data_IF_502477732734
#
_entry.id   IF_502477732734
#
_cell.length_a   1.000
_cell.length_b   1.000
_cell.length_c   1.000
_cell.angle_alpha   90.00
_cell.angle_beta   90.00
_cell.angle_gamma   90.00
#
_symmetry.space_group_name_H-M   'P 1'
#
loop_
_entity.id
_entity.type
_entity.pdbx_description
1 polymer ?
#
# COMPACT_ATOMS: atom_id res chain seq x y z
N UNK A 1 -18.66 -10.76 -19.72
CA UNK A 1 -17.78 -9.48 -18.89
C UNK A 1 -16.76 -9.27 -19.53
N UNK A 2 -16.86 -8.17 -20.46
CA UNK A 2 -15.65 -7.81 -21.57
C UNK A 2 -14.57 -7.59 -20.13
N UNK A 3 -13.64 -8.14 -20.59
CA UNK A 3 -12.25 -8.02 -20.29
C UNK A 3 -11.63 -6.44 -20.49
N UNK A 4 -11.09 -5.76 -19.71
CA UNK A 4 -10.79 -4.38 -19.89
C UNK A 4 -9.49 -4.16 -20.89
N UNK A 5 -9.29 -3.11 -21.71
CA UNK A 5 -8.10 -3.34 -22.71
C UNK A 5 -7.03 -3.18 -21.51
N UNK A 6 -7.17 -2.90 -20.65
CA UNK A 6 -5.97 -2.75 -19.72
C UNK A 6 -5.34 -3.81 -19.19
N UNK A 7 -6.46 -4.81 -19.07
CA UNK A 7 -6.60 -6.14 -18.51
C UNK A 7 -6.00 -7.03 -19.79
N UNK A 8 -5.75 -6.86 -20.67
CA UNK A 8 -5.22 -7.53 -22.04
C UNK A 8 -4.02 -6.76 -21.74
N UNK A 9 -3.46 -5.50 -21.99
CA UNK A 9 -2.26 -5.23 -21.89
C UNK A 9 -1.56 -5.93 -21.03
N UNK A 10 -1.68 -5.95 -19.85
CA UNK A 10 -1.33 -6.42 -18.35
C UNK A 10 -1.15 -7.76 -18.82
N UNK A 11 -2.17 -8.77 -19.35
CA UNK A 11 -1.73 -9.76 -19.65
C UNK A 11 -1.05 -10.19 -20.74
N UNK A 12 -0.69 -9.09 -21.42
CA UNK A 12 -0.02 -9.08 -22.88
C UNK A 12 1.89 -9.11 -21.60
N UNK A 13 2.24 -8.11 -21.23
CA UNK A 13 3.02 -7.87 -20.70
C UNK A 13 3.54 -8.93 -19.41
N UNK A 14 2.56 -9.53 -18.68
CA UNK A 14 2.93 -10.49 -17.66
C UNK A 14 3.93 -11.65 -18.59
N UNK A 15 3.07 -11.84 -19.86
CA UNK A 15 3.24 -13.24 -20.53
C UNK A 15 4.60 -13.29 -21.08
N UNK A 16 4.80 -11.98 -21.53
CA UNK A 16 6.30 -11.87 -22.56
C UNK A 16 7.59 -11.71 -21.24
N UNK A 17 7.33 -11.76 -20.18
CA UNK A 17 8.21 -11.81 -19.12
C UNK A 17 8.75 -13.18 -18.90
N UNK A 18 9.72 -13.14 -18.84
CA UNK A 18 10.50 -14.90 -18.55
C UNK A 18 10.92 -15.15 -17.27
N UNK A 19 10.18 -15.34 -16.54
CA UNK A 19 9.95 -15.76 -15.38
C UNK A 19 9.27 -17.24 -14.67
N UNK A 20 9.31 -17.52 -13.32
CA UNK A 20 8.42 -18.72 -13.34
C UNK A 20 6.82 -18.44 -12.77
N UNK A 21 6.34 -19.61 -13.35
CA UNK A 21 4.83 -19.09 -13.15
C UNK A 21 4.23 -18.67 -11.98
N UNK A 22 4.88 -19.21 -10.49
CA UNK A 22 4.50 -17.94 -9.31
C UNK A 22 4.76 -16.33 -8.96
N UNK A 23 5.89 -16.51 -9.99
CA UNK A 23 5.87 -15.18 -10.04
C UNK A 23 5.07 -14.21 -11.01
N UNK A 24 4.85 -15.04 -11.75
CA UNK A 24 3.57 -14.61 -12.82
C UNK A 24 2.30 -13.97 -12.09
N UNK A 25 1.92 -15.34 -11.22
CA UNK A 25 0.83 -15.24 -10.19
C UNK A 25 0.84 -13.80 -9.18
N UNK A 26 1.98 -13.71 -8.95
CA UNK A 26 2.42 -12.84 -7.99
C UNK A 26 1.79 -11.50 -8.39
N UNK A 27 2.67 -11.06 -9.79
CA UNK A 27 2.02 -9.92 -11.14
C UNK A 27 1.19 -9.60 -11.22
N UNK A 28 0.26 -10.64 -11.51
CA UNK A 28 -0.86 -10.72 -11.72
C UNK A 28 -2.11 -10.14 -10.28
N UNK A 29 -1.59 -11.00 -8.84
CA UNK A 29 -2.49 -10.42 -8.12
C UNK A 29 -1.98 -8.70 -7.62
N UNK A 30 -0.57 -8.67 -7.82
CA UNK A 30 -0.08 -7.22 -7.48
C UNK A 30 -0.50 -6.41 -8.43
N UNK A 31 -1.39 -6.34 -9.83
CA UNK A 31 -2.06 -5.52 -10.57
C UNK A 31 -3.36 -5.17 -10.15
N UNK A 32 -3.71 -6.91 -9.92
CA UNK A 32 -5.58 -7.14 -9.85
C UNK A 32 -5.64 -5.92 -7.87
N UNK A 33 -4.79 -6.32 -7.38
CA UNK A 33 -4.87 -4.94 -5.81
C UNK A 33 -4.87 -3.79 -6.49
N UNK A 34 -3.49 -3.43 -6.89
CA UNK A 34 -3.36 -2.12 -7.51
C UNK A 34 -5.09 -1.08 -8.40
N UNK A 35 -5.15 -2.18 -9.58
CA UNK A 35 -6.59 -2.20 -10.08
C UNK A 35 -7.85 -1.57 -9.51
N UNK A 36 -8.10 -2.29 -8.04
CA UNK A 36 -8.91 -2.29 -7.35
C UNK A 36 -9.14 -0.34 -6.40
N UNK A 37 -7.47 -0.47 -5.92
CA UNK A 37 -7.21 0.48 -5.66
C UNK A 37 -7.77 2.00 -6.50
N UNK A 38 -7.23 1.53 -7.55
CA UNK A 38 -7.75 2.81 -8.35
C UNK A 38 -9.17 3.32 -8.53
N UNK A 39 -9.89 1.64 -8.88
CA UNK A 39 -11.20 1.90 -8.91
C UNK A 39 -12.05 2.36 -7.76
N UNK A 40 -11.88 2.30 -6.31
CA UNK A 40 -12.23 2.22 -4.88
C UNK A 40 -11.80 4.26 -5.32
N UNK A 41 -10.99 4.85 -5.64
CA UNK A 41 -10.33 6.23 -5.74
C UNK A 41 -11.43 6.99 -6.81
N UNK A 42 -12.21 6.20 -7.79
CA UNK A 42 -12.85 6.66 -8.74
C UNK A 42 -12.13 7.13 -10.24
N UNK A 43 -10.56 6.04 -10.19
CA UNK A 43 -10.07 6.51 -11.45
C UNK A 43 -10.19 4.68 -11.85
N UNK A 44 -9.92 4.75 -13.31
CA UNK A 44 -10.53 3.52 -14.13
C UNK A 44 -9.75 3.75 -15.58
N UNK A 45 -8.30 3.49 -15.93
CA UNK A 45 -7.29 3.62 -16.38
C UNK A 45 -7.44 3.23 -18.32
N UNK A 46 -7.75 3.47 -19.04
CA UNK A 46 -7.90 2.95 -20.40
C UNK A 46 -6.47 2.56 -21.05
N UNK A 47 -5.29 2.62 -20.63
CA UNK A 47 -4.29 1.79 -21.08
C UNK A 47 -3.18 2.25 -19.71
N UNK A 48 -2.21 1.07 -19.66
CA UNK A 48 -1.10 1.23 -18.64
C UNK A 48 -0.65 2.46 -18.59
N UNK A 49 -0.24 3.17 -20.04
CA UNK A 49 0.24 4.25 -19.60
C UNK A 49 -0.12 5.65 -19.21
N UNK A 50 -1.85 5.49 -19.13
CA UNK A 50 -2.45 6.64 -18.37
C UNK A 50 -2.29 6.47 -17.12
N UNK A 51 -1.87 5.82 -16.56
CA UNK A 51 -1.71 5.47 -15.30
C UNK A 51 -0.91 6.85 -14.90
N UNK A 52 -1.76 7.83 -13.70
CA UNK A 52 -1.16 9.20 -13.17
C UNK A 52 -0.18 8.32 -12.13
N UNK A 53 0.81 9.24 -12.51
CA UNK A 53 2.30 9.06 -11.05
C UNK A 53 1.32 9.64 -9.89
N UNK A 54 0.79 10.16 -9.59
CA UNK A 54 0.71 10.64 -8.36
C UNK A 54 -0.42 9.58 -7.44
N UNK A 55 -0.87 8.63 -7.73
CA UNK A 55 -1.04 7.18 -7.55
C UNK A 55 -0.52 6.82 -6.75
N UNK A 56 0.78 6.84 -7.37
CA UNK A 56 1.98 5.74 -6.59
C UNK A 56 2.40 5.58 -5.47
N UNK A 57 2.47 7.19 -4.57
CA UNK A 57 2.47 7.45 -3.40
C UNK A 57 1.38 6.87 -2.75
N UNK A 58 0.26 7.45 -2.75
CA UNK A 58 -1.14 6.47 -2.15
C UNK A 58 -1.68 5.09 -1.73
N UNK A 59 -0.84 4.62 -3.54
CA UNK A 59 -1.17 2.91 -3.47
C UNK A 59 0.10 2.33 -2.58
N UNK A 60 0.99 2.89 -2.41
CA UNK A 60 2.30 2.57 -1.47
C UNK A 60 2.15 2.76 -0.16
N UNK A 61 1.33 3.48 0.46
CA UNK A 61 0.45 3.64 1.84
C UNK A 61 -0.81 2.52 1.69
N UNK A 62 -1.14 2.86 1.12
CA UNK A 62 -2.19 1.86 1.13
C UNK A 62 -1.84 0.30 1.66
N UNK A 63 -0.87 -0.06 0.52
CA UNK A 63 -0.28 -0.93 0.69
C UNK A 63 0.52 -1.77 1.57
N UNK A 64 1.47 -0.25 2.79
CA UNK A 64 1.70 -0.78 3.96
C UNK A 64 1.09 -0.41 5.34
N UNK A 65 -0.33 -0.06 4.92
CA UNK A 65 -0.79 -0.10 5.92
C UNK A 65 -2.03 -0.83 6.26
N UNK A 66 -2.38 -1.69 4.88
CA UNK A 66 -3.24 -2.87 4.70
C UNK A 66 -2.79 -4.14 4.74
N UNK A 67 -1.20 -4.17 4.36
CA UNK A 67 -0.86 -5.99 4.22
C UNK A 67 0.55 -6.12 5.03
N UNK A 68 0.92 -7.27 5.28
CA UNK A 68 1.98 -7.59 6.08
C UNK A 68 3.00 -7.11 5.65
N UNK A 69 4.51 -6.83 6.23
CA UNK A 69 5.14 -5.81 5.19
C UNK A 69 6.14 -6.83 4.29
N UNK A 70 6.16 -8.17 4.27
CA UNK A 70 6.40 -8.97 3.27
C UNK A 70 5.67 -9.05 1.73
N UNK A 71 4.39 -8.74 2.30
CA UNK A 71 3.65 -8.98 1.15
C UNK A 71 3.29 -7.76 0.50
N UNK A 72 3.31 -6.68 1.26
CA UNK A 72 3.29 -5.11 0.81
C UNK A 72 4.96 -5.28 -0.01
N UNK A 73 5.76 -5.59 0.36
CA UNK A 73 7.21 -5.41 -0.37
C UNK A 73 6.80 -6.12 -1.55
N UNK A 74 6.33 -7.23 -1.51
CA UNK A 74 6.67 -7.98 -2.88
C UNK A 74 5.36 -7.35 -3.86
N UNK A 75 4.08 -7.26 -3.32
CA UNK A 75 3.57 -6.11 -4.05
C UNK A 75 3.66 -5.12 -5.00
N UNK A 76 4.56 -4.53 -4.18
CA UNK A 76 4.78 -3.35 -4.79
C UNK A 76 6.34 -3.09 -5.87
N UNK A 77 7.12 -4.47 -4.98
CA UNK A 77 7.94 -4.45 -6.32
C UNK A 77 7.41 -5.42 -7.05
N UNK A 78 6.47 -6.13 -7.21
CA UNK A 78 6.35 -6.76 -8.72
C UNK A 78 4.98 -5.70 -9.91
N UNK A 79 4.69 -4.80 -8.45
CA UNK A 79 4.48 -3.38 -9.59
C UNK A 79 4.71 -2.97 -10.35
N UNK A 80 5.74 -2.32 -9.70
CA UNK A 80 6.79 -1.51 -10.27
C UNK A 80 7.80 -2.38 -11.11
N UNK A 81 7.72 -4.02 -11.34
CA UNK A 81 8.10 -4.48 -12.34
C UNK A 81 7.42 -4.39 -13.77
N UNK A 82 6.42 -4.64 -13.68
CA UNK A 82 4.98 -4.67 -14.35
C UNK A 82 5.06 -3.26 -15.20
N UNK A 83 5.45 -1.72 -14.57
CA UNK A 83 5.06 -0.88 -14.83
C UNK A 83 6.50 -0.68 -16.04
N UNK A 84 7.59 -0.50 -15.14
CA UNK A 84 8.76 -1.16 -15.85
C UNK A 84 8.92 -1.12 -17.23
N UNK A 85 8.08 -2.74 -17.70
CA UNK A 85 7.91 -3.65 -18.72
C UNK A 85 6.93 -2.85 -19.50
N UNK A 86 5.97 -1.90 -19.17
CA UNK A 86 4.98 -0.98 -20.20
C UNK A 86 5.22 0.04 -20.90
N UNK A 87 6.72 0.56 -19.50
CA UNK A 87 7.42 1.92 -20.24
C UNK A 87 7.67 2.99 -19.54
N UNK A 88 7.51 2.81 -18.11
CA UNK A 88 7.72 3.98 -17.08
C UNK A 88 8.81 4.02 -16.62
N UNK A 89 9.22 5.10 -16.82
CA UNK A 89 11.00 5.59 -16.54
C UNK A 89 11.16 5.10 -15.25
N UNK A 90 11.98 4.12 -14.60
CA UNK A 90 11.80 4.14 -13.17
C UNK A 90 12.53 5.33 -11.80
N UNK A 91 12.57 6.77 -12.66
CA UNK A 91 12.46 7.20 -11.72
C UNK A 91 11.48 7.96 -11.39
N UNK A 92 10.18 7.54 -11.97
CA UNK A 92 8.63 8.08 -11.84
C UNK A 92 8.36 7.06 -10.74
N UNK A 93 8.96 6.06 -10.49
CA UNK A 93 8.41 4.64 -9.70
C UNK A 93 9.12 5.09 -8.12
N UNK A 94 9.97 5.93 -8.22
CA UNK A 94 10.72 5.82 -6.59
C UNK A 94 9.61 5.64 -5.47
N UNK A 95 8.60 6.28 -6.06
CA UNK A 95 7.47 6.17 -4.54
C UNK A 95 6.68 4.72 -4.38
N UNK A 96 7.04 3.95 -5.11
CA UNK A 96 6.80 2.40 -5.02
C UNK A 96 7.74 1.76 -5.10
N UNK A 97 8.82 1.97 -4.03
CA UNK A 97 10.39 1.79 -3.44
C UNK A 97 9.95 1.59 -1.79
N UNK A 98 9.40 0.88 -1.14
CA UNK A 98 9.52 0.94 0.17
C UNK A 98 11.06 1.33 0.60
N UNK A 99 10.99 2.35 1.26
CA UNK A 99 11.73 2.81 2.45
C UNK A 99 12.28 1.38 3.77
N UNK A 100 13.32 0.83 3.81
CA UNK A 100 13.42 -0.12 4.57
C UNK A 100 13.44 0.15 6.07
N UNK A 101 13.29 1.01 6.77
CA UNK A 101 12.83 1.40 7.70
C UNK A 101 11.69 1.73 8.28
N UNK A 102 10.52 1.28 7.72
CA UNK A 102 9.24 1.18 8.13
C UNK A 102 8.44 -0.41 8.69
N UNK A 103 9.30 -1.44 8.65
CA UNK A 103 9.02 -2.49 8.84
C UNK A 103 9.05 -2.94 10.46
N UNK A 104 9.13 -1.50 11.75
CA UNK A 104 8.99 -1.62 13.03
C UNK A 104 8.42 -0.32 13.37
N UNK A 105 7.44 0.38 13.04
CA UNK A 105 6.31 1.31 13.22
C UNK A 105 4.96 1.29 13.60
N UNK A 106 5.06 -0.32 13.69
CA UNK A 106 3.45 -0.45 13.90
C UNK A 106 2.37 -1.15 14.91
N UNK A 107 3.42 -1.62 16.05
CA UNK A 107 2.74 -1.99 16.95
C UNK A 107 2.58 -1.46 17.94
N UNK A 108 3.19 0.18 18.21
CA UNK A 108 3.56 0.57 19.28
C UNK A 108 2.41 2.40 19.58
N UNK A 109 1.12 1.89 19.01
CA UNK A 109 0.31 3.19 19.15
C UNK A 109 -0.88 2.96 19.62
N UNK A 110 -1.03 1.54 19.89
CA UNK A 110 -2.33 1.09 20.85
C UNK A 110 -2.47 1.25 22.00
N UNK A 111 -1.67 1.53 22.95
CA UNK A 111 -1.62 1.57 24.41
C UNK A 111 -1.42 2.62 24.95
N UNK A 112 -2.00 4.02 24.95
CA UNK A 112 -1.99 4.98 25.27
C UNK A 112 -3.18 5.05 25.77
N UNK A 113 -3.64 4.27 26.80
CA UNK A 113 -4.59 4.86 28.19
C UNK A 113 -3.85 6.28 28.98
N UNK A 114 -4.89 6.85 28.68
CA UNK A 114 -4.48 8.35 29.90
C UNK A 114 -4.68 7.30 31.09
N UNK A 115 -3.24 7.82 31.85
CA UNK A 115 -3.70 7.80 33.35
C UNK A 115 -4.18 8.77 33.97
N UNK A 116 -5.40 8.67 33.87
CA UNK A 116 -6.01 9.81 34.61
C UNK A 116 -6.33 9.52 36.05
N UNK A 117 -5.62 9.53 37.33
CA UNK A 117 -6.20 9.41 38.78
C UNK A 117 -4.60 10.04 39.42
N UNK A 118 -5.19 11.68 39.30
CA UNK A 118 -4.56 12.51 40.34
C UNK A 118 -5.37 12.14 41.56
N UNK A 119 -4.55 11.86 42.86
CA UNK A 119 -5.38 11.82 44.42
C UNK A 119 -6.09 12.32 44.73
N UNK A 120 -7.10 12.60 44.93
CA UNK A 120 -8.06 12.94 45.93
C UNK A 120 -7.14 13.50 47.01
N UNK A 121 -7.79 14.87 47.37
CA UNK A 121 -6.60 15.84 48.16
C UNK A 121 -7.82 15.66 49.31
N UNK A 122 -8.31 15.64 50.23
CA UNK A 122 -9.11 15.66 51.33
C UNK A 122 -8.77 16.39 52.16
N UNK A 123 -9.35 17.60 52.16
CA UNK A 123 -8.82 18.58 53.16
C UNK A 123 -9.84 18.37 54.56
N UNK A 124 -9.77 17.82 55.23
CA UNK A 124 -10.05 18.30 56.54
C UNK A 124 -10.19 19.56 57.14
N UNK A 125 -11.97 19.69 57.48
CA UNK A 125 -12.44 21.03 58.07
C UNK A 125 -12.53 20.57 59.27
N UNK A 126 -11.59 21.55 60.57
CA UNK A 126 -11.42 21.36 61.70
C UNK A 126 -12.72 21.13 62.69
N UNK A 127 -12.61 20.65 63.85
CA UNK A 127 -13.99 20.95 64.55
C UNK A 127 -13.28 21.35 66.22
N UNK A 128 -13.70 22.38 66.48
CA UNK A 128 -13.58 23.49 67.24
C UNK A 128 -14.62 22.65 68.62
N UNK A 129 -14.45 22.39 69.60
CA UNK A 129 -14.79 22.33 71.10
C UNK A 129 -14.28 21.20 71.95
#
# INVERSE_FOLDING_TARGET
MEESKVSQEINSIVSQIECGRKLKEIMHSSWLTFRAFLRDAGFEPDSVKNIDKTTFGPFANHCIANMEGKNAIMTLAALRFILIQSGFPPKNLAELTVPPKSVHETHRRRRRRPQNSSPINISRPGVDE
#
